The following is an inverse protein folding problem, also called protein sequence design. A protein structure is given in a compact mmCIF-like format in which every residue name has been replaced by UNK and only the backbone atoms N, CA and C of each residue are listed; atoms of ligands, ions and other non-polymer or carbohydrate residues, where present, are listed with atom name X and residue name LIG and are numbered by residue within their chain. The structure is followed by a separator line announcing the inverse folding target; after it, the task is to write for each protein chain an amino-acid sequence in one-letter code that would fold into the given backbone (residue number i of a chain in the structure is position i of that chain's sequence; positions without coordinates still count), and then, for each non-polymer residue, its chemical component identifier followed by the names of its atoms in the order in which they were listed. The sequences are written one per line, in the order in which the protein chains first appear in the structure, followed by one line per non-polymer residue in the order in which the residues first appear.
data_IF_207512562818
#
_entry.id   IF_207512562818
#
_cell.length_a   1.000
_cell.length_b   1.000
_cell.length_c   1.000
_cell.angle_alpha   90.00
_cell.angle_beta   90.00
_cell.angle_gamma   90.00
#
_symmetry.space_group_name_H-M   'P 1'
#
loop_
_entity.id
_entity.type
_entity.pdbx_description
1 polymer ?
#
# COMPACT_ATOMS: atom_id res chain seq x y z
N UNK A 1 -4.56 -12.55 -1.81
CA UNK A 1 -4.06 -11.94 -1.07
C UNK A 1 -4.96 -10.92 -0.18
N UNK A 2 -5.64 -11.16 1.19
CA UNK A 2 -5.91 -10.09 2.01
C UNK A 2 -5.48 -9.01 1.85
N UNK A 3 -4.57 -9.08 2.65
CA UNK A 3 -3.64 -7.72 2.56
C UNK A 3 -3.48 -7.02 1.61
N UNK A 4 -3.34 -7.57 0.01
CA UNK A 4 -2.76 -7.08 -1.02
C UNK A 4 -4.33 -5.98 -1.81
N UNK A 5 -5.32 -7.16 -1.31
CA UNK A 5 -6.87 -6.55 -1.64
C UNK A 5 -7.16 -5.68 -1.16
N UNK A 6 -6.77 -5.33 0.72
CA UNK A 6 -7.06 -4.38 1.21
C UNK A 6 -6.36 -3.10 0.72
N UNK A 7 -5.06 -2.95 0.44
CA UNK A 7 -4.12 -2.01 -0.15
C UNK A 7 -4.61 -1.69 -1.44
N UNK A 8 -5.14 -2.42 -2.15
CA UNK A 8 -5.87 -1.81 -3.60
C UNK A 8 -7.40 -1.13 -3.42
N UNK A 9 -8.06 -1.67 -2.48
CA UNK A 9 -9.23 -0.74 -2.04
C UNK A 9 -9.06 0.25 -1.42
N UNK A 10 -8.47 0.59 -0.88
CA UNK A 10 -7.83 1.70 -0.17
C UNK A 10 -7.75 2.71 -0.93
N UNK A 11 -6.53 2.11 -2.41
CA UNK A 11 -6.00 3.21 -3.19
C UNK A 11 -7.03 3.54 -4.53
N UNK A 12 -8.49 2.66 -4.40
CA UNK A 12 -9.16 3.16 -5.43
C UNK A 12 -10.22 4.09 -4.42
N UNK A 13 -10.35 3.93 -3.26
CA UNK A 13 -11.25 4.85 -2.52
C UNK A 13 -10.68 6.06 -2.41
N UNK A 14 -9.12 6.19 -2.73
CA UNK A 14 -8.45 7.58 -2.29
C UNK A 14 -7.22 8.24 -3.66
N UNK A 15 -8.29 8.43 -4.72
CA UNK A 15 -7.56 8.82 -5.89
C UNK A 15 -6.69 7.51 -6.23
N UNK A 16 -6.76 6.58 -5.80
CA UNK A 16 -4.96 5.86 -6.82
C UNK A 16 -4.10 5.89 -5.82
N UNK A 17 -3.99 6.39 -5.14
CA UNK A 17 -3.01 6.56 -3.87
C UNK A 17 -2.51 5.97 -2.49
N UNK A 18 -1.95 5.93 -1.94
CA UNK A 18 -1.60 5.50 -0.59
C UNK A 18 -0.92 6.84 -0.14
N UNK A 19 -1.08 7.79 0.65
CA UNK A 19 -0.31 9.15 0.86
C UNK A 19 1.25 8.82 1.58
N UNK A 20 1.44 7.72 2.08
CA UNK A 20 2.89 6.96 2.88
C UNK A 20 3.34 5.72 1.94
N UNK A 21 5.24 5.06 2.15
CA UNK A 21 5.46 4.53 1.91
C UNK A 21 5.17 3.49 3.13
N UNK A 22 5.91 2.26 2.88
CA UNK A 22 6.28 1.20 4.17
C UNK A 22 7.29 2.17 5.04
N UNK A 23 7.52 3.11 4.71
CA UNK A 23 9.07 3.50 5.82
C UNK A 23 7.56 4.19 6.69
N UNK A 24 6.12 4.48 6.71
CA UNK A 24 5.48 5.03 7.71
C UNK A 24 5.48 4.16 8.58
N UNK A 25 4.80 4.67 10.23
CA UNK A 25 5.54 4.37 11.37
C UNK A 25 4.46 3.12 11.68
N UNK A 26 4.82 2.07 12.30
CA UNK A 26 3.93 1.27 12.43
C UNK A 26 2.69 1.22 12.41
N UNK A 27 2.77 2.60 13.79
CA UNK A 27 0.81 2.69 13.91
C UNK A 27 0.18 4.01 12.97
N UNK A 28 0.65 4.58 11.86
CA UNK A 28 0.53 4.87 11.08
C UNK A 28 -0.23 3.94 9.93
N UNK A 29 0.51 2.95 9.71
CA UNK A 29 0.03 1.68 9.00
C UNK A 29 -1.54 0.85 9.10
N UNK A 30 -0.67 0.65 11.08
CA UNK A 30 -2.16 0.39 11.40
C UNK A 30 -3.14 0.97 11.83
N UNK A 31 -3.28 2.14 11.88
CA UNK A 31 -4.35 3.16 11.78
C UNK A 31 -5.16 3.25 10.43
N UNK A 32 -4.29 3.19 9.31
CA UNK A 32 -4.96 2.90 8.36
C UNK A 32 -5.90 1.72 7.45
N UNK A 33 -4.88 0.48 7.99
CA UNK A 33 -5.24 -0.87 7.03
C UNK A 33 -5.53 -1.86 8.36
N UNK A 34 -5.31 -1.53 9.36
CA UNK A 34 -5.35 -2.54 10.67
C UNK A 34 -4.86 -3.76 10.12
N UNK A 35 -3.06 -3.53 10.00
CA UNK A 35 -2.28 -4.66 9.69
C UNK A 35 -0.70 -3.95 9.99
N UNK A 36 -0.08 -5.30 10.33
CA UNK A 36 1.62 -4.67 10.93
C UNK A 36 2.54 -4.06 10.03
N UNK A 37 3.10 -3.51 9.87
CA UNK A 37 4.16 -3.19 9.13
C UNK A 37 5.07 -4.32 8.59
N UNK A 38 4.84 -5.04 8.89
CA UNK A 38 5.47 -6.42 8.13
C UNK A 38 4.47 -6.91 7.10
N UNK A 39 3.38 -6.96 7.66
CA UNK A 39 2.31 -7.24 6.66
C UNK A 39 1.82 -6.45 5.62
N UNK A 40 2.35 -4.96 5.57
CA UNK A 40 1.61 -3.93 4.95
C UNK A 40 3.33 -4.13 3.85
N UNK A 41 4.48 -4.45 4.20
CA UNK A 41 5.51 -4.23 3.26
C UNK A 41 4.97 -5.63 2.57
N UNK A 42 5.08 -6.54 2.87
CA UNK A 42 4.91 -7.86 2.35
C UNK A 42 3.42 -7.67 0.97
N UNK A 43 2.51 -7.29 1.39
CA UNK A 43 1.28 -7.04 0.34
C UNK A 43 1.85 -5.96 -0.88
N UNK A 44 2.52 -4.58 0.24
CA UNK A 44 3.20 -3.74 -1.20
C UNK A 44 4.41 -4.53 -2.29
N UNK A 45 5.12 -5.67 -1.33
CA UNK A 45 6.05 -6.42 -2.16
C UNK A 45 5.25 -7.10 -3.54
N UNK A 46 3.84 -7.82 -3.10
CA UNK A 46 3.50 -9.10 -3.50
C UNK A 46 2.59 -7.29 -5.04
N UNK A 47 2.09 -6.77 -4.62
CA UNK A 47 1.54 -5.77 -5.38
C UNK A 47 2.74 -5.07 -6.32
N UNK A 48 4.13 -4.70 -6.08
CA UNK A 48 5.41 -4.50 -7.21
C UNK A 48 5.10 -5.68 -7.80
N UNK A 49 5.36 -6.59 -7.14
CA UNK A 49 5.95 -8.13 -8.75
C UNK A 49 4.83 -7.67 -9.77
N UNK A 50 3.60 -7.61 -8.72
CA UNK A 50 2.57 -8.24 -10.35
C UNK A 50 2.15 -7.11 -10.59
N UNK A 51 2.86 -5.93 -10.59
CA UNK A 51 3.58 -4.56 -11.28
C UNK A 51 2.12 -3.51 -11.41
N UNK A 52 1.63 -3.83 -10.32
CA UNK A 52 -0.24 -3.21 -9.91
C UNK A 52 0.27 -1.74 -9.08
N UNK A 53 1.35 -1.53 -8.62
CA UNK A 53 1.65 -0.02 -8.22
C UNK A 53 3.17 -0.20 -8.35
N UNK A 54 3.42 1.32 -8.02
CA UNK A 54 4.78 1.86 -8.07
C UNK A 54 4.65 2.71 -6.71
N UNK A 55 5.59 2.61 -5.79
CA UNK A 55 6.45 3.46 -4.81
C UNK A 55 7.13 4.72 -5.15
N UNK A 56 6.93 5.60 -5.33
CA UNK A 56 7.35 6.72 -5.36
C UNK A 56 8.22 7.36 -3.92
N UNK A 57 8.81 8.28 -3.72
CA UNK A 57 9.29 8.93 -2.71
C UNK A 57 8.53 8.99 -1.02
N UNK A 58 7.68 9.74 -1.51
CA UNK A 58 6.57 9.71 -0.20
C UNK A 58 4.91 9.08 -0.54
N UNK A 59 4.68 8.71 -1.53
CA UNK A 59 3.22 7.81 -1.55
C UNK A 59 3.71 6.34 -2.33
N UNK A 60 2.40 5.45 -2.33
CA UNK A 60 2.58 4.79 -3.43
C UNK A 60 1.68 4.81 -4.69
N UNK A 61 1.29 4.79 -5.97
CA UNK A 61 0.38 4.89 -6.29
C UNK A 61 0.32 3.52 -7.49
N UNK A 62 -1.03 3.72 -7.86
CA UNK A 62 -1.50 2.71 -9.19
C UNK A 62 -0.80 2.72 -10.22
N UNK A 63 0.33 1.73 -10.31
CA UNK A 63 0.51 1.78 -12.06
C UNK A 63 -0.64 1.61 -13.16
N UNK A 64 0.44 2.23 -13.88
CA UNK A 64 -0.63 2.08 -15.50
C UNK A 64 -1.53 2.75 -15.74
N UNK A 65 -1.62 3.62 -14.74
CA UNK A 65 -2.64 4.69 -14.88
C UNK A 65 -2.56 5.72 -15.50
#
# INVERSE_FOLDING_TARGET
DVDAAKLVEYMEKNGGRIPFTDKASPETIRGEFEMSKNEFKRAVGRLLKEKKIEIREKDIVIAGK
#
